data_IF_994093990176
#
_entry.id   IF_994093990176
#
_cell.length_a   1.000
_cell.length_b   1.000
_cell.length_c   1.000
_cell.angle_alpha   90.00
_cell.angle_beta   90.00
_cell.angle_gamma   90.00
#
_symmetry.space_group_name_H-M   'P 1'
#
loop_
_entity.id
_entity.type
_entity.pdbx_description
1 polymer ?
#
# COMPACT_ATOMS: atom_id res chain seq x y z
N UNK A 1 -33.98 25.65 -7.85
CA UNK A 1 -33.01 24.54 -7.48
C UNK A 1 -32.37 23.37 -8.28
N UNK A 2 -32.41 23.10 -9.37
CA UNK A 2 -31.84 22.69 -10.46
C UNK A 2 -31.00 22.90 -11.03
N UNK A 3 -30.48 24.08 -11.35
CA UNK A 3 -29.19 24.47 -12.42
C UNK A 3 -27.84 24.42 -11.61
N UNK A 4 -28.17 24.98 -9.82
CA UNK A 4 -26.73 24.73 -8.79
C UNK A 4 -26.62 23.41 -8.66
N UNK A 5 -27.11 22.35 -8.91
CA UNK A 5 -26.88 20.94 -8.55
C UNK A 5 -26.31 20.55 -9.51
N UNK A 6 -26.57 21.08 -11.14
CA UNK A 6 -25.85 20.70 -12.20
C UNK A 6 -24.62 21.17 -12.51
N UNK A 7 -24.48 22.48 -12.07
CA UNK A 7 -23.44 23.21 -12.31
C UNK A 7 -22.22 23.07 -11.44
N UNK A 8 -22.55 22.58 -10.28
CA UNK A 8 -21.98 21.63 -9.04
C UNK A 8 -20.82 20.50 -9.57
N UNK A 9 -22.09 19.75 -9.88
CA UNK A 9 -22.08 18.31 -10.02
C UNK A 9 -21.00 18.17 -11.58
N UNK A 10 -21.17 19.21 -12.44
CA UNK A 10 -20.10 19.49 -13.47
C UNK A 10 -18.82 20.12 -13.09
N UNK A 11 -18.99 20.78 -12.08
CA UNK A 11 -17.81 21.46 -11.99
C UNK A 11 -16.99 20.78 -10.73
N UNK A 12 -17.28 19.65 -9.88
CA UNK A 12 -16.72 18.37 -9.60
C UNK A 12 -15.28 17.65 -10.58
N UNK A 13 -16.80 17.15 -11.19
CA UNK A 13 -16.33 16.08 -12.23
C UNK A 13 -14.81 17.00 -12.91
N UNK A 14 -14.64 18.37 -13.38
CA UNK A 14 -13.67 18.75 -14.25
C UNK A 14 -12.36 19.05 -13.57
N UNK A 15 -12.47 18.73 -11.83
CA UNK A 15 -11.23 18.50 -11.50
C UNK A 15 -10.95 17.25 -10.98
N UNK A 16 -11.76 16.30 -10.61
CA UNK A 16 -11.39 14.86 -10.14
C UNK A 16 -10.67 14.67 -11.54
N UNK A 17 -11.52 14.92 -12.85
CA UNK A 17 -10.68 13.71 -14.34
C UNK A 17 -9.22 13.58 -13.87
N UNK A 18 -8.26 14.93 -14.33
CA UNK A 18 -6.90 14.93 -13.90
C UNK A 18 -6.63 13.74 -13.20
N UNK A 19 -7.16 13.63 -11.97
CA UNK A 19 -6.18 12.73 -10.58
C UNK A 19 -6.76 11.75 -10.91
N UNK A 20 -7.79 11.35 -11.20
CA UNK A 20 -8.51 9.92 -11.80
C UNK A 20 -7.21 9.03 -12.42
N UNK A 21 -7.53 10.24 -13.93
CA UNK A 21 -6.26 9.66 -15.32
C UNK A 21 -5.32 9.29 -14.79
N UNK A 22 -4.42 10.54 -13.30
CA UNK A 22 -3.34 9.99 -12.99
C UNK A 22 -3.40 8.37 -11.79
N UNK A 23 -4.34 8.87 -11.24
CA UNK A 23 -4.54 7.27 -10.57
C UNK A 23 -4.52 6.08 -11.39
N UNK A 24 -5.13 6.32 -12.60
CA UNK A 24 -5.12 4.95 -13.13
C UNK A 24 -3.43 4.35 -13.85
N UNK A 25 -3.46 5.32 -14.23
CA UNK A 25 -2.20 5.42 -15.13
C UNK A 25 -1.02 4.32 -14.17
N UNK A 26 -0.86 5.43 -12.82
CA UNK A 26 0.29 4.90 -11.86
C UNK A 26 -0.25 3.20 -11.15
N UNK A 27 -1.48 2.96 -11.27
CA UNK A 27 -1.96 1.87 -11.09
C UNK A 27 -1.80 0.75 -12.27
N UNK A 28 -1.86 0.68 -13.33
CA UNK A 28 -1.00 -0.15 -14.39
C UNK A 28 0.58 -0.22 -14.55
N UNK A 29 1.43 0.86 -14.13
CA UNK A 29 2.17 0.59 -14.32
C UNK A 29 2.81 0.37 -13.11
N UNK A 30 2.24 0.51 -12.00
CA UNK A 30 3.02 -0.11 -10.52
C UNK A 30 2.88 -1.52 -10.66
N UNK A 31 1.20 -1.75 -11.26
CA UNK A 31 1.10 -3.37 -10.83
C UNK A 31 2.01 -4.13 -11.82
N UNK A 32 2.12 -4.14 -13.00
CA UNK A 32 2.83 -4.12 -13.66
C UNK A 32 4.60 -4.56 -13.57
N UNK A 33 5.13 -2.73 -12.96
CA UNK A 33 5.88 -3.37 -12.33
C UNK A 33 6.66 -4.12 -11.11
N UNK A 34 5.58 -4.21 -10.10
CA UNK A 34 5.28 -5.06 -9.07
C UNK A 34 5.48 -6.27 -9.18
N UNK A 35 4.60 -6.98 -10.28
CA UNK A 35 4.63 -7.99 -10.49
C UNK A 35 5.93 -8.86 -11.47
N UNK A 36 6.18 -7.80 -11.97
CA UNK A 36 7.75 -7.86 -12.13
C UNK A 36 8.57 -8.37 -11.66
N UNK A 37 8.94 -7.24 -10.92
CA UNK A 37 9.93 -7.32 -9.90
C UNK A 37 9.60 -8.84 -8.57
N UNK A 38 8.40 -9.39 -8.20
CA UNK A 38 8.29 -10.62 -7.82
C UNK A 38 8.73 -11.80 -8.81
N UNK A 39 7.98 -12.16 -9.87
CA UNK A 39 8.54 -12.51 -10.87
C UNK A 39 10.34 -12.74 -10.94
N UNK A 40 11.06 -11.47 -10.99
CA UNK A 40 12.03 -11.51 -11.38
C UNK A 40 13.09 -12.55 -10.50
N UNK A 41 12.44 -12.42 -9.01
CA UNK A 41 13.10 -12.74 -7.80
C UNK A 41 12.57 -14.26 -7.58
N UNK A 42 11.63 -14.66 -8.04
CA UNK A 42 11.20 -16.21 -7.96
C UNK A 42 11.64 -17.06 -8.98
N UNK A 43 12.35 -16.60 -9.99
CA UNK A 43 12.50 -17.13 -11.16
C UNK A 43 14.30 -17.31 -10.71
N UNK A 44 14.92 -16.30 -10.55
CA UNK A 44 16.02 -16.29 -10.12
C UNK A 44 17.00 -16.44 -8.87
N UNK A 45 17.58 -17.80 -9.00
CA UNK A 45 18.41 -17.90 -7.95
C UNK A 45 19.26 -17.13 -7.05
N UNK A 46 20.04 -16.60 -8.05
CA UNK A 46 21.51 -15.63 -7.87
C UNK A 46 20.51 -14.63 -7.48
N UNK A 47 18.95 -13.92 -7.31
CA UNK A 47 18.49 -12.73 -7.12
C UNK A 47 17.98 -12.85 -5.56
N UNK A 48 18.43 -14.14 -5.05
CA UNK A 48 17.79 -14.39 -3.85
C UNK A 48 18.29 -14.29 -2.96
N UNK A 49 18.56 -13.18 -3.03
CA UNK A 49 19.49 -12.56 -1.47
C UNK A 49 18.58 -11.99 -0.46
N UNK A 50 18.80 -11.70 0.50
CA UNK A 50 17.73 -11.09 1.62
C UNK A 50 16.93 -10.11 1.22
N UNK A 51 18.01 -8.93 1.03
CA UNK A 51 17.76 -7.50 0.44
C UNK A 51 16.76 -7.73 -0.88
N UNK A 52 16.61 -8.65 -1.99
CA UNK A 52 16.08 -8.83 -2.79
C UNK A 52 14.49 -9.77 -2.82
N UNK A 53 14.55 -10.39 -1.42
CA UNK A 53 13.37 -10.72 -0.95
C UNK A 53 12.54 -9.70 -0.54
N UNK A 54 13.15 -8.45 0.87
CA UNK A 54 12.62 -7.88 1.21
C UNK A 54 11.99 -6.39 -0.47
N UNK A 55 12.76 -6.51 -0.99
CA UNK A 55 12.00 -5.86 -2.39
C UNK A 55 11.33 -6.25 -2.61
N UNK A 56 11.03 -8.10 -3.45
CA UNK A 56 10.35 -8.22 -3.69
C UNK A 56 8.83 -8.58 -2.25
N UNK A 57 8.94 -8.63 -1.15
CA UNK A 57 8.05 -8.55 -0.33
C UNK A 57 7.36 -7.14 -0.28
N UNK A 58 8.19 -5.94 -0.45
CA UNK A 58 7.88 -4.65 -0.56
C UNK A 58 6.92 -4.57 -1.87
N UNK A 59 7.02 -4.98 -3.30
CA UNK A 59 6.91 -5.25 -4.28
C UNK A 59 5.29 -5.81 -4.18
N UNK A 60 5.06 -7.16 -3.90
CA UNK A 60 3.67 -7.73 -2.89
C UNK A 60 2.59 -6.32 -2.37
N UNK A 61 3.34 -6.34 -1.31
CA UNK A 61 2.61 -5.06 -0.47
C UNK A 61 1.66 -3.82 -0.84
N UNK A 62 2.91 -3.53 -2.09
CA UNK A 62 2.77 -2.24 -2.84
C UNK A 62 0.92 -2.50 -4.14
N UNK A 63 1.53 -3.84 -4.67
CA UNK A 63 -0.08 -4.46 -5.31
C UNK A 63 -1.05 -4.50 -4.20
N UNK A 64 -0.66 -4.83 -3.42
CA UNK A 64 -2.26 -5.18 -2.32
C UNK A 64 -2.74 -3.52 -2.22
N UNK A 65 -1.90 -2.34 -1.77
CA UNK A 65 -2.22 -1.21 -1.43
C UNK A 65 -3.08 -0.16 -2.87
N UNK A 66 -2.59 -0.68 -3.88
CA UNK A 66 -2.99 -0.13 -5.11
C UNK A 66 -4.35 -1.05 -5.43
N UNK A 67 -4.92 -2.11 -4.78
CA UNK A 67 -6.17 -2.54 -5.21
C UNK A 67 -7.37 -0.90 -4.09
N UNK A 68 -6.55 -0.23 -3.40
CA UNK A 68 -7.26 0.70 -2.85
C UNK A 68 -7.80 1.58 -4.12
N UNK A 69 -6.68 1.86 -4.64
CA UNK A 69 -6.92 3.04 -5.95
C UNK A 69 -7.24 2.60 -6.81
N UNK A 70 -7.93 1.34 -7.41
CA UNK A 70 -8.30 0.91 -8.36
C UNK A 70 -9.98 0.74 -7.79
N UNK A 71 -10.32 0.75 -7.02
CA UNK A 71 -11.48 0.86 -6.32
C UNK A 71 -12.20 2.68 -5.74
N UNK A 72 -10.91 3.12 -5.67
CA UNK A 72 -11.40 4.64 -5.82
C UNK A 72 -11.31 5.45 -6.80
N UNK A 73 -10.29 4.73 -7.94
CA UNK A 73 -10.68 5.00 -9.43
C UNK A 73 -12.44 4.56 -9.86
N UNK A 74 -12.67 3.86 -9.92
CA UNK A 74 -13.92 2.99 -10.03
C UNK A 74 -15.51 4.30 -9.31
N UNK A 75 -15.54 4.34 -8.40
CA UNK A 75 -16.15 5.28 -7.86
C UNK A 75 -16.18 6.76 -8.37
N UNK A 76 -14.58 7.31 -8.51
CA UNK A 76 -14.76 8.52 -9.38
C UNK A 76 -15.51 8.50 -10.54
N UNK A 77 -15.22 7.39 -11.14
CA UNK A 77 -15.92 7.25 -13.34
C UNK A 77 -16.96 7.19 -12.63
N UNK A 78 -17.62 5.98 -11.59
CA UNK A 78 -19.41 6.12 -12.05
C UNK A 78 -19.96 7.00 -11.40
N UNK A 79 -19.51 8.58 -10.81
CA UNK A 79 -20.11 9.41 -10.19
C UNK A 79 -20.52 9.17 -8.79
N UNK A 80 -20.50 7.85 -8.09
CA UNK A 80 -21.15 7.61 -6.57
C UNK A 80 -19.97 8.60 -5.61
N UNK A 81 -20.61 9.99 -5.82
CA UNK A 81 -20.01 10.61 -4.73
C UNK A 81 -20.00 10.40 -2.75
N UNK A 82 -21.38 9.41 -2.63
CA UNK A 82 -21.80 9.44 -1.27
C UNK A 82 -21.84 8.01 -0.84
N UNK A 83 -20.65 7.59 -0.42
CA UNK A 83 -20.45 6.26 0.33
C UNK A 83 -20.70 5.92 1.33
N UNK A 84 -21.40 5.19 2.23
CA UNK A 84 -21.35 5.28 3.62
C UNK A 84 -19.98 4.87 4.24
N UNK A 85 -19.84 6.09 5.25
CA UNK A 85 -18.66 5.70 5.88
C UNK A 85 -17.87 4.40 6.55
N UNK A 86 -19.22 3.58 6.65
CA UNK A 86 -19.16 1.77 7.14
C UNK A 86 -18.12 1.31 6.09
N UNK A 87 -18.69 1.31 4.99
CA UNK A 87 -18.43 0.56 4.09
C UNK A 87 -17.28 0.97 3.23
N UNK A 88 -17.04 2.59 3.51
CA UNK A 88 -15.53 2.96 3.02
C UNK A 88 -14.71 2.75 3.57
N UNK A 89 -14.71 2.70 5.18
CA UNK A 89 -13.95 2.36 6.25
C UNK A 89 -13.13 0.57 6.26
N UNK A 90 -14.51 -0.70 5.57
CA UNK A 90 -14.15 -1.92 5.04
C UNK A 90 -13.14 -2.08 4.27
N UNK A 91 -13.45 -1.24 2.82
CA UNK A 91 -12.60 -0.84 1.62
C UNK A 91 -11.18 -0.74 2.39
N UNK A 92 -11.20 0.18 2.72
CA UNK A 92 -9.72 1.26 2.68
C UNK A 92 -8.86 0.41 4.08
N UNK A 93 -9.84 -0.04 4.68
CA UNK A 93 -8.81 -0.99 6.10
C UNK A 93 -7.80 -1.83 5.38
N UNK A 94 -8.20 -2.76 4.78
CA UNK A 94 -7.22 -3.81 3.74
C UNK A 94 -6.07 -2.96 3.33
N UNK A 95 -6.12 -2.28 2.13
CA UNK A 95 -5.11 -1.57 1.81
C UNK A 95 -4.46 -0.92 2.90
N UNK A 96 -4.75 -0.17 3.81
CA UNK A 96 -3.96 0.58 4.53
C UNK A 96 -2.91 -0.31 5.30
N UNK A 97 -3.43 -1.72 5.90
CA UNK A 97 -2.49 -2.33 6.09
C UNK A 97 -1.26 -2.95 5.90
N UNK A 98 -1.82 -2.92 4.55
CA UNK A 98 -0.56 -3.36 3.23
C UNK A 98 0.47 -2.08 3.26
N UNK A 99 -0.27 -0.71 3.31
CA UNK A 99 0.29 0.41 3.05
C UNK A 99 1.80 0.41 4.19
N UNK A 100 1.09 0.31 5.71
CA UNK A 100 1.90 0.51 6.72
C UNK A 100 2.95 -0.55 6.65
N UNK A 101 2.84 -1.92 5.68
CA UNK A 101 4.19 -2.65 6.24
C UNK A 101 5.16 -2.13 4.99
N UNK A 102 4.56 -1.41 3.69
CA UNK A 102 5.28 -1.45 2.46
C UNK A 102 6.08 -0.22 3.51
N UNK A 103 5.64 0.80 3.77
CA UNK A 103 6.76 1.81 4.70
C UNK A 103 7.57 1.72 5.25
N UNK A 104 7.60 0.37 6.26
CA UNK A 104 8.93 -0.02 7.27
C UNK A 104 9.27 -0.77 6.24
N UNK A 105 9.32 -2.32 5.93
CA UNK A 105 9.44 -2.84 4.58
C UNK A 105 10.83 -2.15 3.73
N UNK A 106 10.60 -1.05 3.20
CA UNK A 106 11.23 0.08 2.21
C UNK A 106 12.32 1.20 2.86
N UNK A 107 12.15 1.39 4.08
CA UNK A 107 13.29 1.86 5.25
C UNK A 107 14.26 0.74 5.38
N UNK A 108 13.92 -0.57 5.82
CA UNK A 108 14.53 -1.62 6.13
C UNK A 108 15.65 -2.50 4.64
N UNK A 109 15.11 -2.05 3.88
CA UNK A 109 15.89 -1.99 2.29
C UNK A 109 16.51 -1.02 2.29
N UNK A 110 16.66 -0.13 2.57
CA UNK A 110 17.70 1.23 2.46
C UNK A 110 18.16 0.92 3.58
N UNK A 111 18.55 0.51 4.87
CA UNK A 111 19.10 0.29 6.00
C UNK A 111 20.18 -0.60 5.33
N UNK A 112 19.73 -1.85 5.10
CA UNK A 112 20.13 -3.15 4.67
C UNK A 112 21.41 -2.79 3.38
N UNK A 113 21.01 -1.83 2.65
CA UNK A 113 22.06 -1.70 1.45
C UNK A 113 23.01 -0.71 1.93
N UNK A 114 22.28 0.45 3.18
CA UNK A 114 23.70 1.34 3.67
C UNK A 114 24.58 0.46 4.46
N UNK A 115 24.07 -0.63 4.94
CA UNK A 115 25.10 -1.52 5.72
C UNK A 115 26.39 -2.04 5.11
N UNK A 116 25.24 -2.58 3.70
CA UNK A 116 25.87 -3.46 2.77
C UNK A 116 27.11 -2.49 2.54
N UNK A 117 27.18 -1.22 2.11
CA UNK A 117 28.01 -0.31 1.99
C UNK A 117 28.82 0.34 2.50
N UNK A 118 28.42 0.41 3.77
CA UNK A 118 29.33 1.07 5.15
C UNK A 118 30.33 -0.21 5.52
N UNK A 119 29.85 -1.75 5.28
CA UNK A 119 30.12 -2.25 6.29
C UNK A 119 30.56 -3.79 5.55
N UNK A 120 31.15 -3.54 4.09
CA UNK A 120 31.30 -5.17 3.50
C UNK A 120 31.49 -5.98 3.80
N UNK A 121 32.38 -6.42 4.84
CA UNK A 121 32.65 -7.12 5.44
C UNK A 121 31.61 -7.88 6.77
N UNK A 122 31.15 -6.99 7.18
CA UNK A 122 30.33 -7.66 8.44
C UNK A 122 28.67 -8.33 7.41
N UNK A 123 28.59 -8.34 6.43
CA UNK A 123 27.80 -8.79 5.61
C UNK A 123 27.94 -10.56 5.39
N UNK A 124 29.16 -10.75 5.44
CA UNK A 124 29.94 -11.94 5.36
C UNK A 124 29.60 -13.01 6.42
N UNK A 125 29.83 -12.04 7.27
CA UNK A 125 29.58 -13.06 8.96
C UNK A 125 28.14 -13.89 9.14
N UNK A 126 27.08 -13.74 8.04
CA UNK A 126 26.42 -15.08 7.75
C UNK A 126 25.29 -14.82 9.02
N UNK A 127 25.45 -14.57 10.40
CA UNK A 127 24.56 -15.33 11.95
C UNK A 127 23.69 -14.64 11.44
N UNK A 128 22.70 -14.45 10.76
CA UNK A 128 21.18 -14.16 11.18
C UNK A 128 20.05 -14.62 10.67
N UNK A 129 19.06 -15.31 11.11
CA UNK A 129 18.09 -16.09 10.69
C UNK A 129 17.41 -14.88 9.91
N UNK A 130 17.36 -15.02 8.39
CA UNK A 130 16.73 -14.08 7.29
C UNK A 130 15.59 -14.34 7.01
N UNK A 131 14.73 -15.52 7.73
CA UNK A 131 12.82 -15.66 7.77
C UNK A 131 12.46 -14.93 8.92
N UNK A 132 12.99 -15.11 10.26
CA UNK A 132 12.51 -14.36 11.15
C UNK A 132 12.74 -13.24 10.99
N UNK A 133 13.78 -12.77 10.62
CA UNK A 133 13.99 -11.17 10.48
C UNK A 133 12.99 -10.81 9.33
N UNK A 134 12.59 -11.47 8.22
CA UNK A 134 11.23 -10.74 6.95
C UNK A 134 10.37 -11.26 7.69
N UNK A 135 9.73 -11.71 8.39
CA UNK A 135 8.39 -12.30 9.08
C UNK A 135 8.16 -10.93 10.46
N UNK A 136 9.65 -10.72 11.42
CA UNK A 136 9.36 -10.06 12.31
C UNK A 136 9.28 -8.67 12.11
N UNK A 137 9.63 -8.47 10.78
CA UNK A 137 9.96 -6.86 10.63
C UNK A 137 8.48 -6.59 9.71
N UNK A 138 7.53 -7.68 9.12
CA UNK A 138 6.40 -7.60 8.50
C UNK A 138 5.54 -7.58 9.01
N UNK A 139 5.46 -8.44 10.40
CA UNK A 139 4.25 -8.65 11.23
C UNK A 139 4.21 -7.09 12.74
N UNK A 140 5.18 -6.76 12.80
CA UNK A 140 5.12 -5.12 13.77
C UNK A 140 4.15 -4.47 12.79
N UNK A 141 4.64 -3.97 11.43
CA UNK A 141 3.83 -2.98 11.42
C UNK A 141 2.12 -3.47 10.91
N UNK A 142 1.90 -4.56 10.91
CA UNK A 142 0.44 -4.99 10.94
C UNK A 142 -0.31 -4.92 12.26
N UNK A 143 0.52 -5.49 13.17
CA UNK A 143 0.25 -5.42 14.25
C UNK A 143 -0.22 -3.77 14.84
N UNK A 144 0.64 -3.27 14.33
CA UNK A 144 0.43 -1.59 14.50
C UNK A 144 -0.68 -1.15 14.21
N UNK A 145 -0.98 -1.42 12.89
CA UNK A 145 -2.26 -0.74 11.73
C UNK A 145 -3.52 -1.88 12.30
N UNK A 146 -3.36 -2.89 12.61
CA UNK A 146 -4.36 -3.28 13.46
C UNK A 146 -5.12 -2.91 14.85
N UNK A 147 -4.08 -2.19 15.53
CA UNK A 147 -4.52 -1.77 16.83
C UNK A 147 -5.43 -0.48 15.95
N UNK A 148 -4.37 0.82 15.66
CA UNK A 148 -4.85 1.70 15.19
C UNK A 148 -6.49 1.24 14.15
N UNK A 149 -6.35 0.34 13.65
CA UNK A 149 -7.51 -0.22 13.01
C UNK A 149 -8.97 -0.09 13.98
N UNK A 150 -8.57 -0.29 15.27
CA UNK A 150 -9.36 -0.80 16.14
C UNK A 150 -10.24 -0.15 16.73
N UNK A 151 -9.09 1.09 16.89
CA UNK A 151 -9.45 2.37 17.55
C UNK A 151 -10.13 3.56 16.66
N UNK A 152 -9.91 3.69 15.10
CA UNK A 152 -10.66 4.18 14.45
C UNK A 152 -12.27 3.12 14.28
N UNK A 153 -12.45 2.31 14.91
CA UNK A 153 -13.32 1.61 14.64
C UNK A 153 -14.53 1.71 15.49
N UNK A 154 -13.91 2.05 16.75
CA UNK A 154 -14.15 2.41 18.30
C UNK A 154 -14.81 3.67 17.77
N UNK A 155 -14.25 4.70 17.24
CA UNK A 155 -14.14 6.21 17.02
C UNK A 155 -15.63 6.12 15.83
N UNK A 156 -15.74 5.25 14.88
CA UNK A 156 -16.74 5.23 13.79
C UNK A 156 -18.40 4.67 14.50
N UNK A 157 -17.96 3.87 15.29
CA UNK A 157 -19.21 3.38 16.31
C UNK A 157 -19.94 4.46 17.38
N UNK A 158 -18.69 5.29 17.87
CA UNK A 158 -19.56 6.32 18.76
C UNK A 158 -19.80 7.81 18.25
N UNK A 159 -19.61 7.98 16.72
CA UNK A 159 -19.88 8.93 15.68
C UNK A 159 -21.15 8.28 15.48
N UNK A 160 -21.22 7.14 14.95
CA UNK A 160 -22.81 6.50 14.33
C UNK A 160 -23.64 6.47 15.65
N UNK A 161 -23.59 6.89 17.08
CA UNK A 161 -24.70 6.75 18.15
C UNK A 161 -25.43 8.27 18.69
N UNK A 162 -24.67 9.26 17.99
CA UNK A 162 -25.09 11.48 18.06
C UNK A 162 -25.67 11.30 17.00
#
# INVERSE_FOLDING_TARGET
MNSTSNVQENGIMYEVFPAAFILMVENVIGMFGNVSIVWATLRNSKLQTTCNWLIAINALADGGTQLAQYVLTYYLFTGINYVELKTCWHLQFIPYMFFSSTLIVTILVGIDRLITILFPLLEVSGTYNKILYLVGMSTIPMCYSAIWGAISYGHMMLVADT
#
